data_IF_334846340953
#
_entry.id   IF_334846340953
#
_cell.length_a   1.000
_cell.length_b   1.000
_cell.length_c   1.000
_cell.angle_alpha   90.00
_cell.angle_beta   90.00
_cell.angle_gamma   90.00
#
_symmetry.space_group_name_H-M   'P 1'
#
loop_
_entity.id
_entity.type
_entity.pdbx_description
1 polymer ?
#
# COMPACT_ATOMS: atom_id res chain seq x y z
N UNK A 1 19.42 -16.07 -2.38
CA UNK A 1 18.75 -14.48 -2.07
C UNK A 1 19.86 -13.53 -1.11
N UNK A 2 19.97 -12.54 -1.22
CA UNK A 2 20.37 -11.04 -0.71
C UNK A 2 19.02 -10.95 -0.05
N UNK A 3 19.45 -10.50 1.46
CA UNK A 3 18.10 -9.76 2.42
C UNK A 3 18.54 -8.42 3.17
N UNK A 4 17.74 -7.42 2.90
CA UNK A 4 17.85 -6.02 3.20
C UNK A 4 17.18 -5.71 4.36
N UNK A 5 17.52 -4.76 4.98
CA UNK A 5 16.45 -4.22 6.46
C UNK A 5 15.30 -3.22 5.57
N UNK A 6 14.02 -3.41 6.03
CA UNK A 6 12.86 -2.46 5.60
C UNK A 6 13.11 -1.23 5.53
N UNK A 7 13.63 -0.36 5.39
CA UNK A 7 13.80 1.00 6.16
C UNK A 7 14.40 1.01 7.55
N UNK A 8 13.63 1.56 8.28
CA UNK A 8 14.72 1.37 9.69
C UNK A 8 14.46 0.54 10.42
N UNK A 9 14.01 -0.75 9.67
CA UNK A 9 13.12 -1.98 10.66
C UNK A 9 14.02 -3.22 10.76
N UNK A 10 13.72 -3.53 11.82
CA UNK A 10 14.33 -5.10 11.98
C UNK A 10 13.86 -5.79 10.49
N UNK A 11 12.93 -5.94 9.83
CA UNK A 11 11.93 -6.80 9.12
C UNK A 11 13.19 -7.02 7.58
N UNK A 12 13.71 -7.76 7.47
CA UNK A 12 14.47 -8.48 6.61
C UNK A 12 13.38 -8.69 5.47
N UNK A 13 13.53 -7.92 4.08
CA UNK A 13 13.16 -8.45 3.00
C UNK A 13 14.25 -8.79 2.03
N UNK A 14 13.84 -9.49 0.54
CA UNK A 14 14.62 -9.60 -0.20
C UNK A 14 15.05 -8.34 -0.93
N UNK A 15 16.17 -8.49 -1.56
CA UNK A 15 16.52 -7.64 -2.50
C UNK A 15 15.70 -7.35 -3.80
N UNK A 16 15.10 -8.20 -3.83
CA UNK A 16 13.96 -8.62 -5.17
C UNK A 16 12.69 -8.46 -5.14
N UNK A 17 11.66 -7.84 -4.97
CA UNK A 17 10.19 -7.69 -4.27
C UNK A 17 9.32 -8.37 -5.91
N UNK A 18 8.68 -9.06 -5.49
CA UNK A 18 7.63 -9.81 -6.53
C UNK A 18 6.44 -9.10 -6.71
N UNK A 19 6.26 -8.11 -7.76
CA UNK A 19 4.94 -7.09 -8.02
C UNK A 19 4.03 -7.63 -8.94
N UNK A 20 2.70 -7.43 -8.59
CA UNK A 20 1.65 -8.23 -8.63
C UNK A 20 0.63 -7.64 -9.71
N UNK A 21 1.03 -6.57 -10.53
CA UNK A 21 -0.37 -5.55 -10.41
C UNK A 21 -1.37 -6.50 -11.84
N UNK A 22 -0.35 -7.18 -12.27
CA UNK A 22 -1.09 -7.81 -13.91
C UNK A 22 -2.00 -8.77 -13.71
N UNK A 23 -2.19 -9.39 -12.02
CA UNK A 23 -2.95 -10.65 -11.49
C UNK A 23 -4.19 -10.33 -11.95
N UNK A 24 -5.24 -11.19 -12.57
CA UNK A 24 -6.82 -11.02 -12.37
C UNK A 24 -7.54 -10.00 -13.92
N UNK A 25 -5.73 -9.88 -14.70
CA UNK A 25 -6.46 -9.11 -15.92
C UNK A 25 -5.74 -9.60 -17.12
N UNK A 26 -3.88 -9.55 -16.90
CA UNK A 26 -3.46 -9.97 -17.83
C UNK A 26 -2.70 -11.40 -17.61
N UNK A 27 -3.00 -12.11 -16.27
CA UNK A 27 -2.49 -13.60 -15.58
C UNK A 27 -3.58 -13.41 -15.24
N UNK A 28 -3.63 -14.74 -15.27
CA UNK A 28 -4.52 -16.03 -14.83
C UNK A 28 -4.38 -15.92 -13.25
N UNK A 29 -5.61 -16.33 -12.49
CA UNK A 29 -5.16 -16.93 -10.75
C UNK A 29 -4.27 -17.76 -10.91
N UNK A 30 -4.09 -19.17 -11.96
CA UNK A 30 -3.13 -19.79 -11.51
C UNK A 30 -1.76 -18.96 -11.77
N UNK A 31 -1.45 -18.59 -13.16
CA UNK A 31 -0.41 -18.08 -13.28
C UNK A 31 0.00 -17.69 -12.23
N UNK A 32 -0.59 -17.02 -11.83
CA UNK A 32 -0.28 -15.73 -10.23
C UNK A 32 0.85 -16.52 -8.91
N UNK A 33 -0.20 -17.74 -9.21
CA UNK A 33 -0.19 -19.06 -7.84
C UNK A 33 1.58 -18.99 -8.38
N UNK A 34 1.31 -19.78 -9.68
CA UNK A 34 2.99 -20.47 -10.21
C UNK A 34 4.03 -18.85 -9.60
N UNK A 35 3.99 -17.65 -10.13
CA UNK A 35 4.78 -17.16 -10.10
C UNK A 35 5.11 -16.82 -8.59
N UNK A 36 3.81 -16.60 -7.57
CA UNK A 36 4.76 -16.78 -6.17
C UNK A 36 5.30 -18.02 -4.97
N UNK A 37 4.56 -19.27 -6.09
CA UNK A 37 5.48 -20.75 -5.71
C UNK A 37 7.04 -20.35 -6.83
N UNK A 38 7.26 -19.85 -7.61
CA UNK A 38 8.46 -19.71 -8.19
C UNK A 38 9.40 -18.65 -7.62
N UNK A 39 8.74 -17.40 -6.72
CA UNK A 39 9.29 -16.62 -6.28
C UNK A 39 10.06 -17.32 -4.80
N UNK A 40 9.31 -17.72 -4.36
CA UNK A 40 9.34 -18.62 -3.03
C UNK A 40 11.30 -19.89 -3.06
N UNK A 41 10.92 -20.17 -4.43
CA UNK A 41 11.40 -21.22 -4.56
C UNK A 41 13.52 -20.62 -5.03
N UNK A 42 12.79 -18.92 -5.45
CA UNK A 42 14.00 -18.49 -5.76
C UNK A 42 14.69 -17.50 -4.37
N UNK A 43 14.16 -17.71 -3.03
CA UNK A 43 13.97 -17.18 -2.32
C UNK A 43 13.80 -15.43 -1.84
N UNK A 44 12.75 -15.17 -2.73
CA UNK A 44 11.78 -14.31 -2.68
C UNK A 44 10.60 -13.83 -1.46
N UNK A 45 11.07 -13.09 -0.55
CA UNK A 45 10.10 -13.00 0.46
C UNK A 45 9.17 -11.74 0.45
N UNK A 46 9.38 -11.28 -0.44
CA UNK A 46 8.69 -9.55 0.26
C UNK A 46 8.18 -9.36 -1.64
N UNK A 47 6.47 -9.27 -0.90
CA UNK A 47 5.54 -9.23 -2.19
C UNK A 47 4.31 -7.95 -2.38
N UNK A 48 4.51 -7.52 -3.29
CA UNK A 48 3.77 -6.28 -3.24
C UNK A 48 2.30 -6.16 -4.07
N UNK A 49 1.27 -5.97 -3.49
CA UNK A 49 -0.02 -5.35 -4.05
C UNK A 49 -0.77 -4.45 -3.91
N UNK A 50 -1.61 -4.22 -4.48
CA UNK A 50 -2.88 -2.85 -4.05
C UNK A 50 -4.44 -3.19 -3.94
N UNK A 51 -5.09 -2.67 -3.04
CA UNK A 51 -6.44 -2.21 -3.41
C UNK A 51 -7.40 -2.63 -5.02
N UNK A 52 -6.04 -1.81 -5.22
CA UNK A 52 -6.63 -0.85 -6.91
C UNK A 52 -6.20 -2.04 -7.71
N UNK A 53 -5.50 -2.88 -7.95
CA UNK A 53 -4.82 -3.85 -9.03
C UNK A 53 -6.37 -4.77 -9.10
N UNK A 54 -6.36 -5.31 -10.38
CA UNK A 54 -5.10 -5.85 -11.73
C UNK A 54 -5.30 -4.46 -12.29
N UNK A 55 -4.29 -4.25 -13.11
CA UNK A 55 -3.74 -3.06 -13.91
C UNK A 55 -4.13 -3.37 -15.84
N UNK A 56 -4.44 -2.91 -16.47
CA UNK A 56 -5.14 -1.17 -16.64
C UNK A 56 -6.05 -1.78 -15.35
N UNK A 57 -6.32 -0.52 -14.47
CA UNK A 57 -7.10 -0.36 -13.44
C UNK A 57 -8.98 0.01 -13.92
N UNK A 58 -10.15 -0.85 -13.66
CA UNK A 58 -11.19 -1.23 -14.09
C UNK A 58 -12.14 -1.48 -12.87
N UNK A 59 -13.59 -1.08 -12.76
CA UNK A 59 -14.05 -1.30 -11.70
C UNK A 59 -14.38 -3.05 -11.76
N UNK A 60 -14.26 -3.69 -12.85
CA UNK A 60 -14.27 -5.47 -12.86
C UNK A 60 -13.69 -6.01 -12.47
N UNK A 61 -12.11 -5.30 -12.43
CA UNK A 61 -10.84 -5.86 -11.82
C UNK A 61 -10.42 -5.69 -10.30
N UNK A 62 -11.64 -4.44 -10.06
CA UNK A 62 -10.80 -4.24 -8.52
C UNK A 62 -10.97 -5.27 -7.31
N UNK A 63 -9.50 -5.20 -6.59
CA UNK A 63 -9.20 -5.84 -5.85
C UNK A 63 -8.83 -7.64 -6.36
N UNK A 64 -8.72 -7.56 -7.34
CA UNK A 64 -8.80 -8.78 -7.99
C UNK A 64 -7.44 -9.71 -7.69
N UNK A 65 -5.86 -9.04 -7.85
CA UNK A 65 -4.59 -9.23 -7.43
C UNK A 65 -4.95 -9.91 -5.74
N UNK A 66 -5.23 -8.88 -4.91
CA UNK A 66 -5.32 -9.15 -3.53
C UNK A 66 -6.57 -10.71 -3.38
N UNK A 67 -7.47 -10.41 -3.91
CA UNK A 67 -8.07 -11.98 -3.78
C UNK A 67 -7.14 -13.05 -4.54
N UNK A 68 -6.40 -12.89 -5.47
CA UNK A 68 -5.37 -14.11 -6.12
C UNK A 68 -4.89 -14.57 -4.84
N UNK A 69 -3.65 -13.37 -4.36
CA UNK A 69 -2.62 -13.79 -3.28
C UNK A 69 -3.38 -14.07 -2.11
N UNK A 70 -4.81 -13.86 -1.52
CA UNK A 70 -4.93 -14.40 -0.70
C UNK A 70 -5.83 -15.65 -0.42
N UNK A 71 -6.11 -16.44 -1.84
CA UNK A 71 -6.82 -17.79 -2.38
C UNK A 71 -5.49 -18.82 -2.23
N UNK A 72 -4.06 -18.01 -2.97
CA UNK A 72 -3.00 -18.51 -2.59
C UNK A 72 -2.37 -18.69 -1.06
N UNK A 73 -2.70 -17.87 -0.15
CA UNK A 73 -2.38 -17.77 1.40
C UNK A 73 -2.91 -18.92 1.66
N UNK A 74 -4.63 -19.10 1.43
CA UNK A 74 -5.53 -20.12 2.15
C UNK A 74 -5.22 -21.58 1.51
N UNK A 75 -4.45 -21.49 0.19
CA UNK A 75 -4.26 -22.86 -0.01
C UNK A 75 -3.07 -23.42 0.20
N UNK A 76 -1.89 -22.97 0.40
CA UNK A 76 -0.29 -22.67 0.78
C UNK A 76 -0.40 -22.54 2.04
N UNK A 77 -1.16 -21.81 3.39
CA UNK A 77 -0.25 -21.74 4.64
C UNK A 77 0.69 -21.27 4.79
N UNK A 78 1.28 -20.45 3.99
CA UNK A 78 2.65 -19.82 3.69
C UNK A 78 2.59 -18.42 4.18
N UNK A 79 1.48 -17.48 4.49
CA UNK A 79 1.45 -16.22 4.63
C UNK A 79 2.29 -16.19 5.77
N UNK A 80 3.14 -16.61 7.09
CA UNK A 80 3.85 -16.12 7.90
C UNK A 80 5.36 -16.14 7.29
N UNK A 81 5.35 -16.57 5.76
CA UNK A 81 6.85 -16.55 4.58
C UNK A 81 7.14 -15.51 4.38
N UNK A 82 5.92 -14.30 4.36
CA UNK A 82 5.71 -13.39 3.23
C UNK A 82 5.98 -12.03 4.04
N UNK A 83 6.71 -11.42 3.50
CA UNK A 83 6.50 -10.24 3.74
C UNK A 83 5.56 -9.25 3.09
N UNK A 84 4.58 -9.48 3.49
CA UNK A 84 3.18 -8.62 2.51
C UNK A 84 3.05 -7.27 2.08
N UNK A 85 3.26 -6.32 1.14
CA UNK A 85 2.98 -4.82 1.02
C UNK A 85 1.71 -4.69 0.47
N UNK A 86 0.91 -4.08 1.04
CA UNK A 86 -0.33 -3.48 0.41
C UNK A 86 -0.61 -2.40 0.14
N UNK A 87 -1.75 -1.17 -0.76
CA UNK A 87 -1.31 0.02 -0.80
C UNK A 87 -2.88 0.52 -1.09
N UNK A 88 -3.06 1.65 -0.69
CA UNK A 88 -4.73 2.33 -0.59
C UNK A 88 -4.63 3.85 -1.59
N UNK A 89 -5.34 3.23 -2.61
CA UNK A 89 -5.33 3.99 -3.05
C UNK A 89 -5.91 5.76 -3.37
N UNK A 90 -5.12 7.19 -3.54
CA UNK A 90 -5.35 8.04 -2.94
C UNK A 90 -6.47 8.79 -3.93
N UNK A 91 -7.46 8.38 -4.30
CA UNK A 91 -8.31 8.68 -4.79
C UNK A 91 -9.09 9.04 -6.32
N UNK A 92 -9.72 9.66 -6.72
CA UNK A 92 -10.06 9.98 -8.13
C UNK A 92 -10.48 8.71 -9.14
N UNK A 93 -10.87 7.95 -8.62
CA UNK A 93 -11.53 6.68 -9.28
C UNK A 93 -12.43 6.56 -8.76
N UNK A 94 -14.23 6.86 -9.41
CA UNK A 94 -15.28 6.50 -9.05
C UNK A 94 -15.68 4.73 -7.83
N UNK A 95 -15.37 4.19 -8.63
CA UNK A 95 -15.40 2.50 -8.39
C UNK A 95 -14.62 2.32 -6.84
N UNK A 96 -13.75 3.04 -6.96
CA UNK A 96 -12.97 2.97 -5.42
C UNK A 96 -13.43 3.96 -4.40
N UNK A 97 -14.48 3.67 -3.52
CA UNK A 97 -14.76 3.99 -2.61
C UNK A 97 -15.41 5.21 -2.63
N UNK A 98 -16.26 5.33 -4.37
CA UNK A 98 -17.13 6.11 -4.94
C UNK A 98 -16.51 7.68 -5.64
N UNK A 99 -14.78 7.07 -5.67
CA UNK A 99 -14.26 8.52 -5.92
C UNK A 99 -13.20 9.34 -4.81
N UNK A 100 -13.80 8.82 -3.79
CA UNK A 100 -13.03 10.03 -2.68
C UNK A 100 -11.35 9.54 -2.35
N UNK A 101 -11.05 10.53 -2.11
CA UNK A 101 -9.79 10.74 -1.68
C UNK A 101 -9.46 10.08 0.00
N UNK A 102 -8.03 10.35 0.42
CA UNK A 102 -8.30 9.43 1.00
C UNK A 102 -8.42 10.83 2.47
N UNK A 103 -8.27 9.89 3.54
CA UNK A 103 -8.95 10.25 5.03
C UNK A 103 -8.45 9.24 5.64
N UNK A 104 -9.32 9.95 7.26
CA UNK A 104 -8.65 8.45 8.25
C UNK A 104 -9.72 7.78 7.67
N UNK A 105 -11.32 7.50 7.74
CA UNK A 105 -12.42 6.82 7.68
C UNK A 105 -11.78 5.67 6.12
N UNK A 106 -11.48 6.52 5.63
CA UNK A 106 -11.02 5.90 3.82
C UNK A 106 -9.76 4.54 3.93
N UNK A 107 -8.96 5.32 5.00
CA UNK A 107 -7.79 4.17 5.24
C UNK A 107 -7.99 2.96 6.01
N UNK A 108 -9.13 3.16 6.81
CA UNK A 108 -9.84 2.02 7.73
C UNK A 108 -10.33 1.37 6.63
N UNK A 109 -11.76 1.77 5.97
CA UNK A 109 -12.43 0.94 5.05
C UNK A 109 -11.29 0.34 3.97
N UNK A 110 -10.47 1.35 3.69
CA UNK A 110 -9.79 -0.24 2.61
C UNK A 110 -8.45 -0.92 3.19
N UNK A 111 -8.35 -0.71 4.41
CA UNK A 111 -6.96 -1.91 4.88
C UNK A 111 -8.00 -3.23 5.52
N UNK A 112 -9.29 -2.94 5.98
CA UNK A 112 -10.36 -3.97 6.03
C UNK A 112 -10.33 -4.40 4.52
N UNK A 113 -11.08 -4.20 3.72
CA UNK A 113 -11.41 -4.53 2.53
C UNK A 113 -10.12 -5.10 2.18
N UNK A 114 -9.00 -4.83 1.76
CA UNK A 114 -7.27 -5.72 1.85
C UNK A 114 -7.34 -6.82 2.33
N UNK A 115 -7.52 -7.07 3.93
CA UNK A 115 -7.54 -7.80 4.73
C UNK A 115 -8.51 -8.87 4.42
N UNK A 116 -9.95 -8.94 4.25
CA UNK A 116 -10.89 -9.41 3.73
C UNK A 116 -10.33 -10.69 2.69
N UNK A 117 -10.00 -9.39 1.20
CA UNK A 117 -9.48 -10.06 -0.05
C UNK A 117 -8.24 -11.10 0.31
N UNK A 118 -7.22 -10.38 1.30
CA UNK A 118 -5.92 -11.23 1.06
C UNK A 118 -5.70 -12.21 2.21
N UNK A 119 -7.20 -12.56 2.92
CA UNK A 119 -7.56 -13.96 3.80
C UNK A 119 -6.29 -13.79 4.52
N UNK A 120 -6.11 -12.54 5.39
CA UNK A 120 -4.94 -12.29 6.48
C UNK A 120 -5.37 -11.57 7.65
N UNK A 121 -4.96 -11.42 8.77
CA UNK A 121 -5.12 -10.63 10.03
C UNK A 121 -4.30 -9.44 9.60
N UNK A 122 -3.08 -9.93 9.18
CA UNK A 122 -2.28 -8.37 9.25
C UNK A 122 -1.69 -8.17 7.93
N UNK A 123 -1.02 -7.16 7.18
CA UNK A 123 -0.31 -6.63 6.13
C UNK A 123 1.39 -5.93 6.90
N UNK A 124 2.22 -6.62 5.92
CA UNK A 124 3.65 -6.05 7.16
C UNK A 124 3.41 -5.00 6.80
N UNK A 125 3.82 -4.30 5.67
CA UNK A 125 3.49 -2.60 4.96
C UNK A 125 2.60 -2.37 4.48
N UNK A 126 1.59 -1.39 4.90
CA UNK A 126 0.83 -0.50 4.26
C UNK A 126 1.38 0.79 3.70
N UNK A 127 1.11 1.17 2.78
CA UNK A 127 1.36 2.09 2.38
C UNK A 127 0.48 3.46 1.87
N UNK A 128 0.32 4.63 1.41
CA UNK A 128 -0.50 5.25 0.58
C UNK A 128 0.16 5.24 -0.94
N UNK A 129 -1.09 4.82 -1.60
CA UNK A 129 -0.32 4.63 -3.30
C UNK A 129 0.01 6.18 -3.81
N UNK A 130 -0.80 7.00 -3.49
CA UNK A 130 -0.94 8.19 -3.96
C UNK A 130 -1.08 9.44 -2.83
N UNK A 131 -1.12 10.60 -2.48
CA UNK A 131 -1.85 11.52 -1.86
C UNK A 131 -2.99 12.41 -2.47
N UNK A 132 -3.86 12.68 -2.16
CA UNK A 132 -5.24 13.10 -2.21
C UNK A 132 -4.80 14.41 -2.50
N UNK A 133 -4.26 15.25 -1.66
CA UNK A 133 -3.19 16.47 -2.39
C UNK A 133 -2.71 16.48 -3.74
N UNK A 134 -2.70 17.53 -4.72
CA UNK A 134 -1.73 18.11 -5.82
C UNK A 134 -0.45 17.84 -5.32
N UNK A 135 0.03 16.75 -6.76
CA UNK A 135 1.34 16.52 -6.62
C UNK A 135 1.72 16.42 -8.25
N UNK A 136 3.21 16.09 -8.46
CA UNK A 136 4.02 16.13 -9.71
C UNK A 136 4.14 14.59 -10.22
N UNK A 137 3.04 13.48 -9.65
CA UNK A 137 3.51 12.08 -10.19
C UNK A 137 2.33 12.34 -11.00
N UNK A 138 3.37 11.28 -12.31
CA UNK A 138 2.06 10.50 -13.65
C UNK A 138 1.66 11.91 -14.89
N UNK A 139 0.96 11.62 -15.72
CA UNK A 139 0.41 11.91 -16.45
C UNK A 139 -0.44 12.91 -16.25
N UNK A 140 -0.42 14.44 -17.04
CA UNK A 140 -1.86 15.15 -16.18
C UNK A 140 -1.00 16.64 -15.09
N UNK A 141 0.36 16.11 -14.78
CA UNK A 141 0.64 16.87 -13.91
C UNK A 141 1.78 18.11 -14.29
N UNK A 142 1.68 18.37 -15.58
CA UNK A 142 2.46 19.39 -15.92
C UNK A 142 1.89 20.60 -15.83
N UNK A 143 1.16 21.06 -15.23
CA UNK A 143 0.94 22.68 -14.20
C UNK A 143 1.24 22.86 -12.97
N UNK A 144 1.42 21.42 -12.31
CA UNK A 144 1.65 21.32 -10.72
C UNK A 144 2.15 21.98 -10.28
N UNK A 145 1.42 23.16 -9.29
CA UNK A 145 2.48 24.35 -8.96
C UNK A 145 2.53 24.01 -7.26
N UNK A 146 3.38 23.73 -6.64
CA UNK A 146 3.49 24.03 -5.35
C UNK A 146 3.36 24.80 -4.28
N UNK A 147 3.16 26.44 -4.81
CA UNK A 147 2.57 27.41 -3.91
C UNK A 147 0.98 27.54 -4.17
N UNK A 148 0.06 27.16 -4.99
CA UNK A 148 -1.40 26.90 -5.30
C UNK A 148 -1.84 25.60 -4.06
N UNK A 149 -0.78 25.12 -3.32
CA UNK A 149 -1.55 23.72 -2.72
C UNK A 149 -1.81 24.40 -1.13
N UNK A 150 -2.89 24.60 -1.07
CA UNK A 150 -3.89 24.86 0.39
C UNK A 150 -3.76 23.98 1.28
N UNK A 151 -2.59 24.92 2.26
CA UNK A 151 -1.61 23.74 3.55
C UNK A 151 -2.34 23.56 4.65
N UNK A 152 -3.12 25.06 4.78
CA UNK A 152 -3.91 24.57 5.55
C UNK A 152 -5.38 23.25 5.60
N UNK A 153 -5.75 23.25 4.88
CA UNK A 153 -6.92 22.05 4.24
C UNK A 153 -5.89 20.88 4.08
N UNK A 154 -4.68 21.12 4.12
CA UNK A 154 -3.71 19.30 4.14
C UNK A 154 -3.13 19.09 5.25
N UNK A 155 -2.43 20.01 5.97
CA UNK A 155 -1.56 19.33 7.12
C UNK A 155 -2.75 18.67 8.14
N UNK A 156 -4.33 18.92 8.33
CA UNK A 156 -4.81 18.49 9.14
C UNK A 156 -5.52 16.83 8.54
N UNK A 157 -5.31 16.61 7.09
CA UNK A 157 -5.57 15.62 7.30
C UNK A 157 -4.19 14.48 6.49
N UNK A 158 -3.18 15.00 6.64
CA UNK A 158 -2.25 14.22 6.97
C UNK A 158 -1.63 13.67 8.25
N UNK A 159 -2.40 14.54 9.21
CA UNK A 159 -2.35 14.25 10.45
C UNK A 159 -3.52 12.91 10.85
N UNK A 160 -4.78 13.31 10.87
CA UNK A 160 -6.00 12.58 10.46
C UNK A 160 -5.17 11.03 9.88
N UNK A 161 -4.86 10.85 8.08
CA UNK A 161 -4.36 10.04 8.01
C UNK A 161 -3.08 8.83 9.23
N UNK A 162 -2.22 9.38 9.25
CA UNK A 162 -1.08 9.22 10.39
C UNK A 162 -2.11 8.49 11.93
N UNK A 163 -2.68 9.42 12.49
CA UNK A 163 -3.33 8.52 13.18
C UNK A 163 -4.29 7.38 13.30
N UNK A 164 -4.69 7.43 12.08
CA UNK A 164 -5.69 6.21 11.63
C UNK A 164 -4.39 5.09 11.50
N UNK A 165 -3.33 5.35 10.48
CA UNK A 165 -2.42 4.17 10.52
C UNK A 165 -2.02 3.66 11.42
N UNK A 166 -1.21 4.70 12.54
CA UNK A 166 -1.09 4.41 13.76
C UNK A 166 -2.22 3.69 14.47
N UNK A 167 -3.68 3.80 14.98
CA UNK A 167 -4.14 2.75 15.34
C UNK A 167 -3.96 1.64 14.62
N UNK A 168 -4.04 1.12 13.33
CA UNK A 168 -4.51 0.21 12.84
C UNK A 168 -3.14 -0.61 12.98
N UNK A 169 -1.74 -0.02 13.27
CA UNK A 169 -0.72 -0.43 13.99
C UNK A 169 -0.49 -0.76 15.31
N UNK A 170 -1.45 -0.33 16.12
CA UNK A 170 -1.45 -0.71 17.59
C UNK A 170 -2.54 -1.91 17.78
N UNK A 171 -3.58 -1.59 16.76
CA UNK A 171 -4.47 -2.88 16.16
C UNK A 171 -3.66 -3.99 15.79
N UNK A 172 -2.40 -4.31 15.42
CA UNK A 172 -2.16 -4.94 14.47
C UNK A 172 -2.38 -5.66 12.93
N UNK A 173 -3.53 -4.73 12.53
CA UNK A 173 -3.56 -5.45 11.18
C UNK A 173 -2.74 -4.44 9.99
N UNK A 174 -1.83 -3.67 10.54
CA UNK A 174 -0.49 -3.39 9.98
C UNK A 174 0.19 -3.28 10.46
N UNK A 175 1.51 -3.44 10.23
CA UNK A 175 3.16 -3.54 11.29
C UNK A 175 3.49 -1.84 10.98
N UNK A 176 4.01 -1.93 9.52
CA UNK A 176 4.59 -0.62 9.00
C UNK A 176 3.78 0.11 8.19
N UNK A 177 4.27 1.30 8.36
CA UNK A 177 4.00 2.72 6.73
C UNK A 177 4.72 2.98 6.33
N UNK A 178 4.18 3.26 4.81
CA UNK A 178 5.10 3.31 4.02
C UNK A 178 4.70 4.54 2.78
N UNK A 179 5.01 4.79 1.92
CA UNK A 179 4.36 5.91 0.78
C UNK A 179 4.77 5.48 -0.06
N UNK A 180 4.25 6.08 -1.03
CA UNK A 180 4.48 6.09 -2.62
C UNK A 180 3.92 7.14 -3.63
N UNK A 181 4.14 7.52 -4.32
CA UNK A 181 4.15 8.81 -5.58
C UNK A 181 3.96 9.98 -4.66
N UNK A 182 4.98 10.44 -3.42
CA UNK A 182 4.76 10.75 -2.87
C UNK A 182 5.75 12.31 -2.80
N UNK A 183 5.71 13.47 -2.49
CA UNK A 183 6.72 15.06 -2.85
C UNK A 183 7.59 14.54 -1.99
N UNK A 184 9.38 15.00 -1.84
CA UNK A 184 9.83 15.47 -0.43
C UNK A 184 9.09 15.84 0.28
N UNK A 185 8.17 17.20 0.22
CA UNK A 185 7.33 18.11 1.59
C UNK A 185 6.66 17.30 1.95
N UNK A 186 5.80 16.09 1.68
CA UNK A 186 4.70 14.90 2.22
C UNK A 186 5.45 14.48 3.44
N UNK A 187 6.40 13.92 2.61
CA UNK A 187 7.38 12.54 3.13
C UNK A 187 8.06 13.30 4.67
N UNK A 188 8.20 14.99 4.51
CA UNK A 188 8.48 15.57 5.36
C UNK A 188 8.05 15.94 6.28
N UNK A 189 6.82 16.20 5.85
CA UNK A 189 5.54 16.40 7.03
C UNK A 189 4.83 15.00 7.43
N UNK A 190 4.88 13.99 7.75
CA UNK A 190 5.19 13.00 7.53
C UNK A 190 6.10 12.26 8.45
N UNK A 191 7.02 13.21 8.75
CA UNK A 191 8.01 12.64 9.53
C UNK A 191 8.43 13.58 10.70
N UNK A 192 7.60 14.56 10.69
CA UNK A 192 7.69 15.60 11.50
C UNK A 192 6.51 15.16 11.96
N UNK A 193 5.34 15.21 11.88
CA UNK A 193 4.19 14.88 12.40
C UNK A 193 4.53 13.34 13.04
N UNK A 194 5.25 12.54 13.13
CA UNK A 194 5.49 11.31 13.54
C UNK A 194 6.85 11.62 14.82
N UNK A 195 7.66 12.70 14.59
CA UNK A 195 8.70 12.88 15.39
C UNK A 195 7.72 13.80 16.32
N UNK A 196 6.76 14.81 16.49
CA UNK A 196 6.01 15.37 17.18
C UNK A 196 5.18 15.21 18.10
N UNK A 197 4.50 14.18 17.81
CA UNK A 197 2.91 13.31 18.50
C UNK A 197 3.16 12.16 18.69
N UNK A 198 4.57 11.36 18.38
CA UNK A 198 4.92 9.82 18.71
C UNK A 198 4.32 9.16 17.86
N UNK A 199 3.75 9.72 16.42
CA UNK A 199 2.66 8.30 15.69
C UNK A 199 3.93 7.37 14.77
N UNK A 200 3.31 6.84 14.32
CA UNK A 200 4.47 5.44 13.30
C UNK A 200 5.01 6.29 11.79
N UNK A 201 6.04 6.02 12.26
CA UNK A 201 7.19 6.77 11.62
C UNK A 201 7.29 6.06 9.82
N UNK A 202 7.46 6.77 8.81
CA UNK A 202 7.69 6.35 7.44
C UNK A 202 8.71 5.41 7.33
N UNK A 203 8.48 3.92 6.54
CA UNK A 203 9.35 3.59 6.61
C UNK A 203 10.11 2.96 5.18
N UNK A 204 9.35 3.54 3.90
CA UNK A 204 9.50 3.01 2.66
C UNK A 204 8.96 4.49 2.19
N UNK A 205 9.66 4.91 0.73
CA UNK A 205 8.73 5.45 -0.17
C UNK A 205 9.25 4.97 -1.75
#
# INVERSE_FOLDING_TARGET
>A
MKMNKLGRTDVLVSEICLGTMTWGKQNTEAEGHEQMDYAITQGINFFDTAEMYAVPPDASTYGKTEEIIGSWFARTGRRDQIVLASKVAGGGRPWVRGGRGIDGPSVREAVEGSLRRLRTDWIDLYQIHWPRRGHYHWEGSWDYDPYKQDRDAVLPNLLEVLQVMGELVKEGKIRYFGLSNETAWGTMQYLKLSMELGLPRVQTI
#
